data_IF_274614081763
#
_entry.id   IF_274614081763
#
_cell.length_a   1.000
_cell.length_b   1.000
_cell.length_c   1.000
_cell.angle_alpha   90.00
_cell.angle_beta   90.00
_cell.angle_gamma   90.00
#
_symmetry.space_group_name_H-M   'P 1'
#
loop_
_entity.id
_entity.type
_entity.pdbx_description
1 polymer ?
#
# COMPACT_ATOMS: atom_id res chain seq x y z
N UNK A 1 -42.71 -5.68 43.34
CA UNK A 1 -41.57 -6.22 43.54
C UNK A 1 -41.58 -6.43 41.62
N UNK A 2 -42.29 -6.60 41.11
CA UNK A 2 -41.66 -7.02 39.19
C UNK A 2 -41.20 -6.38 38.66
N UNK A 3 -41.33 -4.71 39.14
CA UNK A 3 -40.85 -3.54 38.00
C UNK A 3 -40.15 -3.05 38.39
N UNK A 4 -39.08 -3.73 39.68
CA UNK A 4 -37.68 -3.46 39.70
C UNK A 4 -36.33 -4.14 38.80
N UNK A 5 -37.46 -5.60 39.03
CA UNK A 5 -36.08 -6.20 38.02
C UNK A 5 -36.22 -6.24 36.56
N UNK A 6 -37.45 -5.45 35.76
CA UNK A 6 -37.18 -5.20 34.78
C UNK A 6 -36.69 -3.57 34.84
N UNK A 7 -36.44 -2.77 35.77
CA UNK A 7 -35.62 -1.37 35.36
C UNK A 7 -33.89 -2.07 35.37
N UNK A 8 -33.85 -3.01 36.46
CA UNK A 8 -32.20 -3.24 36.34
C UNK A 8 -32.12 -4.03 35.15
N UNK A 9 -32.63 -5.15 34.42
CA UNK A 9 -32.96 -5.60 33.39
C UNK A 9 -32.66 -4.74 32.22
N UNK A 10 -33.16 -3.59 32.30
CA UNK A 10 -32.84 -2.26 30.99
C UNK A 10 -31.47 -1.81 31.44
N UNK A 11 -31.41 -1.49 32.17
CA UNK A 11 -30.23 -0.59 32.59
C UNK A 11 -29.16 -1.54 32.21
N UNK A 12 -28.80 -3.21 32.72
CA UNK A 12 -28.18 -4.01 32.26
C UNK A 12 -27.79 -4.17 30.53
N UNK A 13 -28.72 -3.99 29.42
CA UNK A 13 -28.90 -4.31 28.16
C UNK A 13 -28.76 -2.60 27.71
N UNK A 14 -28.65 -1.62 28.05
CA UNK A 14 -28.28 -0.23 27.65
C UNK A 14 -26.53 -0.48 28.07
N UNK A 15 -26.42 -1.05 29.04
CA UNK A 15 -24.91 -0.52 29.65
C UNK A 15 -24.29 -1.41 28.07
N UNK A 16 -24.64 -2.76 28.06
CA UNK A 16 -23.94 -4.05 27.62
C UNK A 16 -24.06 -3.41 25.77
N UNK A 17 -25.12 -2.71 25.76
CA UNK A 17 -25.31 -2.10 24.31
C UNK A 17 -24.07 -0.96 24.01
N UNK A 18 -23.87 -0.02 25.00
CA UNK A 18 -23.15 1.16 25.27
C UNK A 18 -21.88 0.18 24.62
N UNK A 19 -21.56 -0.51 25.61
CA UNK A 19 -20.02 -1.71 25.16
C UNK A 19 -19.94 -1.94 24.11
N UNK A 20 -21.30 -2.89 23.68
CA UNK A 20 -20.86 -3.08 22.29
C UNK A 20 -20.76 -1.82 21.02
N UNK A 21 -21.84 -0.65 21.11
CA UNK A 21 -21.17 0.53 20.55
C UNK A 21 -19.11 0.98 20.71
N UNK A 22 -18.73 1.20 21.68
CA UNK A 22 -17.55 1.39 22.00
C UNK A 22 -16.92 0.61 21.19
N UNK A 23 -16.98 -0.87 21.22
CA UNK A 23 -16.19 -1.75 20.88
C UNK A 23 -16.12 -1.79 19.40
N UNK A 24 -17.37 -1.56 18.94
CA UNK A 24 -17.43 -1.19 17.22
C UNK A 24 -16.69 -0.40 17.09
N UNK A 25 -16.93 1.07 17.54
CA UNK A 25 -15.91 2.11 17.10
C UNK A 25 -14.22 2.12 17.15
N UNK A 26 -14.25 1.61 18.49
CA UNK A 26 -12.82 1.27 18.75
C UNK A 26 -11.80 0.19 17.18
N UNK A 27 -12.75 -0.61 17.02
CA UNK A 27 -12.59 -1.68 15.84
C UNK A 27 -12.51 -0.71 14.42
N UNK A 28 -13.69 0.21 14.14
CA UNK A 28 -13.49 0.39 12.74
C UNK A 28 -12.50 1.10 13.10
N UNK A 29 -11.99 2.43 14.36
CA UNK A 29 -11.16 3.07 13.79
C UNK A 29 -9.49 2.27 12.98
N UNK A 30 -9.63 1.50 13.56
CA UNK A 30 -8.24 0.28 13.35
C UNK A 30 -8.52 0.16 12.11
N UNK A 31 -10.01 -0.29 11.22
CA UNK A 31 -10.07 -0.73 10.03
C UNK A 31 -9.59 0.51 9.04
N UNK A 32 -10.06 1.31 9.68
CA UNK A 32 -10.09 2.63 8.84
C UNK A 32 -8.73 2.95 8.72
N UNK A 33 -7.90 2.72 9.71
CA UNK A 33 -6.67 3.34 10.08
C UNK A 33 -5.75 1.97 8.87
N UNK A 34 -6.30 1.16 8.65
CA UNK A 34 -5.44 -0.10 7.68
C UNK A 34 -5.75 0.12 6.75
N UNK A 35 -7.12 0.36 6.01
CA UNK A 35 -7.66 0.44 5.31
C UNK A 35 -7.03 1.60 4.09
N UNK A 36 -6.70 2.52 4.93
CA UNK A 36 -5.99 3.63 4.68
C UNK A 36 -4.14 4.02 4.50
N UNK A 37 -3.50 2.91 4.94
CA UNK A 37 -2.22 3.13 5.06
C UNK A 37 -1.58 4.00 6.78
N UNK A 38 -2.64 4.21 7.21
CA UNK A 38 -2.39 5.53 8.42
C UNK A 38 -1.49 4.99 9.61
N UNK A 39 -0.29 4.11 9.33
CA UNK A 39 0.50 3.59 10.02
C UNK A 39 0.43 3.64 11.68
N UNK A 40 1.28 5.00 11.69
CA UNK A 40 0.83 5.87 12.64
C UNK A 40 -0.13 5.91 13.96
N UNK A 41 -1.15 6.23 13.39
CA UNK A 41 -2.71 6.36 13.72
C UNK A 41 -2.72 4.87 14.40
N UNK A 42 -2.97 3.94 13.53
CA UNK A 42 -3.22 2.48 13.93
C UNK A 42 -1.96 2.31 15.28
N UNK A 43 -0.88 2.54 15.05
CA UNK A 43 0.29 2.17 15.94
C UNK A 43 -0.08 3.38 17.49
N UNK A 44 -1.06 4.28 17.33
CA UNK A 44 -1.17 5.35 18.56
C UNK A 44 -2.63 4.05 18.74
N UNK A 45 -3.46 4.40 18.20
CA UNK A 45 -4.60 3.56 18.46
C UNK A 45 -4.51 2.05 19.07
N UNK A 46 -3.64 1.08 18.77
CA UNK A 46 -3.85 0.21 19.32
C UNK A 46 -2.41 -0.01 21.13
N UNK A 47 -1.85 1.34 20.94
CA UNK A 47 -0.50 1.41 21.85
C UNK A 47 -2.04 1.88 23.14
N UNK A 48 -2.73 2.85 22.62
CA UNK A 48 -3.98 3.40 23.30
C UNK A 48 -4.79 1.85 23.99
N UNK A 49 -5.45 1.49 23.33
CA UNK A 49 -5.47 0.17 24.13
C UNK A 49 -5.17 -1.13 24.42
N UNK A 50 -3.96 -1.31 24.49
CA UNK A 50 -3.28 -1.88 25.41
C UNK A 50 -3.13 -1.37 26.75
N UNK A 51 -2.53 0.18 26.88
CA UNK A 51 -2.38 0.89 28.24
C UNK A 51 -3.76 1.23 29.03
N UNK A 52 -5.02 0.90 28.06
CA UNK A 52 -6.33 1.18 28.70
C UNK A 52 -6.94 -0.30 29.10
N UNK A 53 -6.89 -1.39 28.50
CA UNK A 53 -7.59 -2.72 28.38
C UNK A 53 -6.57 -4.11 28.69
N UNK A 54 -5.29 -3.62 27.97
CA UNK A 54 -4.72 -4.71 27.86
C UNK A 54 -4.02 -5.56 26.62
N UNK A 55 -3.39 -6.05 25.73
CA UNK A 55 -2.55 -6.50 24.63
C UNK A 55 -3.97 -7.27 24.19
N UNK A 56 -4.51 -8.46 24.98
CA UNK A 56 -5.41 -8.97 24.60
C UNK A 56 -6.59 -8.52 23.92
N UNK A 57 -7.15 -7.91 24.49
CA UNK A 57 -8.15 -6.74 23.74
C UNK A 57 -7.71 -5.84 22.51
N UNK A 58 -6.55 -5.66 22.34
CA UNK A 58 -5.78 -4.90 21.09
C UNK A 58 -5.53 -6.09 20.11
N UNK A 59 -5.39 -7.42 20.47
CA UNK A 59 -5.48 -8.18 19.62
C UNK A 59 -6.36 -8.42 18.96
N UNK A 60 -7.70 -8.87 19.86
CA UNK A 60 -8.66 -8.88 19.71
C UNK A 60 -9.72 -8.24 18.53
N UNK A 61 -9.27 -7.10 19.21
CA UNK A 61 -9.87 -5.83 17.59
C UNK A 61 -8.86 -5.84 16.35
N UNK A 62 -7.47 -6.64 16.30
CA UNK A 62 -6.81 -6.91 14.92
C UNK A 62 -7.92 -7.97 14.28
N UNK A 63 -7.16 -8.93 15.09
CA UNK A 63 -8.11 -9.99 14.41
C UNK A 63 -9.67 -10.18 14.17
N UNK A 64 -10.24 -9.06 14.19
CA UNK A 64 -11.58 -8.47 13.82
C UNK A 64 -12.06 -7.41 12.61
N UNK A 65 -10.42 -6.68 12.39
CA UNK A 65 -10.47 -5.71 11.80
C UNK A 65 -10.90 -6.10 10.21
N UNK A 66 -9.81 -7.72 9.78
CA UNK A 66 -10.63 -8.41 8.58
C UNK A 66 -12.02 -8.43 8.48
N UNK A 67 -13.14 -8.70 9.22
CA UNK A 67 -14.72 -8.80 8.97
C UNK A 67 -15.16 -7.51 8.70
N UNK A 68 -14.78 -6.16 9.03
CA UNK A 68 -15.54 -4.57 9.42
C UNK A 68 -14.87 -4.10 7.79
N UNK A 69 -16.26 -3.69 7.33
CA UNK A 69 -16.08 -2.65 6.08
C UNK A 69 -15.43 -1.21 6.46
N UNK A 70 -14.22 -0.84 5.59
CA UNK A 70 -14.56 0.95 5.93
C UNK A 70 -14.93 1.52 4.41
N UNK A 71 -14.68 2.58 4.82
CA UNK A 71 -15.43 3.42 3.58
C UNK A 71 -14.24 3.86 2.68
N UNK A 72 -14.20 3.22 1.41
CA UNK A 72 -13.25 3.82 0.19
C UNK A 72 -13.82 5.63 0.23
N UNK A 73 -12.61 5.70 -0.32
CA UNK A 73 -12.52 7.54 -1.01
C UNK A 73 -13.27 7.46 -2.18
N UNK A 74 -14.25 8.15 -2.35
CA UNK A 74 -14.75 8.75 -3.68
C UNK A 74 -14.33 8.59 -4.95
N UNK A 75 -14.52 7.57 -5.94
CA UNK A 75 -14.36 7.46 -7.17
C UNK A 75 -13.69 6.15 -6.88
N UNK A 76 -12.56 5.81 -5.82
CA UNK A 76 -12.27 4.31 -5.65
C UNK A 76 -13.04 3.14 -5.82
N UNK A 77 -13.91 2.97 -5.81
CA UNK A 77 -15.10 2.28 -5.72
C UNK A 77 -15.70 2.27 -5.04
N UNK A 78 -16.77 0.91 -4.72
CA UNK A 78 -17.97 0.66 -3.86
C UNK A 78 -17.49 1.43 -2.57
N UNK A 79 -18.76 1.90 -2.00
CA UNK A 79 -18.42 2.81 -1.06
C UNK A 79 -17.66 2.25 0.36
N UNK A 80 -18.19 0.99 0.77
CA UNK A 80 -17.67 0.09 1.57
C UNK A 80 -17.41 -0.61 1.00
N UNK A 81 -16.20 -1.23 1.42
CA UNK A 81 -15.80 -2.85 1.97
C UNK A 81 -14.61 -3.19 2.85
N UNK A 82 -14.52 -4.77 2.54
CA UNK A 82 -13.59 -5.45 3.55
C UNK A 82 -11.96 -4.80 3.40
N UNK A 83 -11.27 -4.90 4.34
CA UNK A 83 -9.72 -4.71 3.73
C UNK A 83 -9.52 -5.85 3.13
N UNK A 84 -8.65 -5.42 2.46
CA UNK A 84 -7.83 -6.48 1.10
C UNK A 84 -6.43 -7.13 1.74
N UNK A 85 -6.98 -8.73 1.63
CA UNK A 85 -6.00 -9.37 2.56
C UNK A 85 -4.60 -8.78 2.44
N UNK A 86 -4.10 -8.44 1.34
CA UNK A 86 -3.02 -8.45 1.57
C UNK A 86 -2.46 -7.25 2.36
N UNK A 87 -3.50 -6.11 1.99
CA UNK A 87 -3.13 -4.40 2.33
C UNK A 87 -3.07 -5.19 4.31
N UNK A 88 -3.92 -5.97 4.43
CA UNK A 88 -4.52 -6.29 6.07
C UNK A 88 -3.52 -6.74 6.51
N UNK A 89 -2.34 -7.75 6.26
CA UNK A 89 -1.39 -8.42 6.09
C UNK A 89 0.04 -7.53 6.05
N UNK A 90 0.21 -6.66 5.22
CA UNK A 90 1.41 -5.72 5.66
C UNK A 90 1.15 -4.58 6.60
N UNK A 91 0.01 -4.54 6.58
CA UNK A 91 -0.66 -3.15 7.77
C UNK A 91 0.13 -4.24 9.19
N UNK A 92 -0.33 -5.36 9.57
CA UNK A 92 -0.18 -6.25 10.63
C UNK A 92 1.61 -6.16 10.71
N UNK A 93 2.33 -6.47 9.53
CA UNK A 93 3.69 -6.52 9.94
C UNK A 93 4.46 -5.27 10.27
N UNK A 94 3.95 -4.00 9.54
CA UNK A 94 3.92 -3.09 10.12
C UNK A 94 3.97 -3.00 11.43
N UNK A 95 3.00 -2.94 11.75
CA UNK A 95 2.57 -2.69 13.04
C UNK A 95 3.69 -3.49 14.09
N UNK A 96 3.82 -4.39 13.73
CA UNK A 96 4.53 -5.46 14.69
C UNK A 96 6.25 -5.15 14.42
N UNK A 97 6.88 -3.91 13.09
CA UNK A 97 8.20 -3.88 13.12
C UNK A 97 8.98 -5.12 12.20
N UNK A 98 8.34 -5.75 11.64
CA UNK A 98 8.63 -6.53 10.81
C UNK A 98 8.69 -6.70 9.16
N UNK A 99 7.88 -5.55 8.93
CA UNK A 99 8.15 -5.00 7.12
C UNK A 99 8.92 -5.55 6.27
N UNK A 100 8.57 -6.05 5.41
CA UNK A 100 9.67 -6.06 4.25
C UNK A 100 10.15 -7.64 4.36
N UNK A 101 9.66 -8.45 5.40
CA UNK A 101 9.76 -10.05 5.47
C UNK A 101 8.94 -11.18 5.90
N UNK A 102 7.79 -10.22 5.68
CA UNK A 102 6.47 -10.88 5.39
C UNK A 102 6.42 -12.44 5.25
N UNK A 103 6.61 -13.39 5.79
CA UNK A 103 6.53 -15.12 5.81
C UNK A 103 5.89 -15.55 4.83
N UNK A 104 5.90 -15.80 3.27
CA UNK A 104 4.27 -15.95 2.58
C UNK A 104 3.76 -17.07 2.94
N UNK A 105 4.49 -18.04 3.34
CA UNK A 105 3.69 -19.22 3.88
C UNK A 105 2.45 -19.34 5.35
N UNK A 106 2.66 -18.80 6.04
CA UNK A 106 1.87 -18.42 7.43
C UNK A 106 1.20 -17.56 6.83
N UNK A 107 -0.40 -17.77 7.34
CA UNK A 107 -1.59 -17.05 7.40
C UNK A 107 -1.68 -15.84 8.43
N UNK A 108 -2.43 -14.29 8.04
CA UNK A 108 -2.15 -13.69 9.06
C UNK A 108 -2.80 -13.89 10.34
N UNK A 109 -3.86 -14.96 10.56
CA UNK A 109 -4.61 -15.02 11.50
C UNK A 109 -3.79 -16.28 12.06
N UNK A 110 -2.83 -17.02 12.13
CA UNK A 110 -1.87 -18.17 12.65
C UNK A 110 -1.41 -16.90 13.18
N UNK A 111 -0.47 -16.00 12.86
CA UNK A 111 0.22 -15.32 13.58
C UNK A 111 -0.04 -14.41 14.52
N UNK A 112 -1.64 -13.56 14.47
CA UNK A 112 -2.18 -13.07 15.67
C UNK A 112 -2.68 -14.26 16.47
N UNK A 113 -2.85 -15.58 15.93
CA UNK A 113 -3.34 -16.31 17.16
C UNK A 113 -2.34 -16.89 17.86
N UNK A 114 -0.39 -16.82 17.95
CA UNK A 114 0.46 -17.29 18.42
C UNK A 114 0.75 -15.65 19.35
N UNK A 115 0.76 -14.76 19.43
CA UNK A 115 0.54 -13.10 19.95
C UNK A 115 0.08 -13.54 20.88
N UNK A 116 -1.40 -14.39 21.06
CA UNK A 116 -1.92 -14.11 21.70
C UNK A 116 -1.66 -14.40 23.55
N UNK A 117 -0.46 -14.90 23.96
CA UNK A 117 0.11 -15.23 24.89
C UNK A 117 1.16 -14.27 25.20
N UNK A 118 1.16 -13.00 24.77
CA UNK A 118 2.26 -12.09 25.08
C UNK A 118 1.57 -10.96 25.78
N UNK A 119 2.39 -10.43 26.89
CA UNK A 119 1.92 -9.48 27.59
C UNK A 119 1.88 -8.07 27.16
N UNK A 120 2.40 -7.57 26.10
CA UNK A 120 2.42 -6.58 25.47
C UNK A 120 3.07 -6.37 23.53
N UNK A 121 2.16 -5.26 23.05
CA UNK A 121 2.59 -4.96 21.99
C UNK A 121 4.38 -5.01 21.90
N UNK A 122 5.28 -5.24 22.84
CA UNK A 122 6.43 -5.15 22.27
C UNK A 122 6.82 -6.37 22.47
N UNK A 123 6.40 -7.31 23.16
CA UNK A 123 6.67 -8.67 23.00
C UNK A 123 6.58 -9.50 22.50
N UNK A 124 5.37 -9.44 21.75
CA UNK A 124 4.64 -9.69 21.04
C UNK A 124 5.47 -9.30 19.43
N UNK A 125 6.03 -7.65 19.14
CA UNK A 125 6.56 -7.85 18.68
C UNK A 125 8.12 -8.23 18.22
N UNK A 126 8.43 -8.37 19.31
CA UNK A 126 10.18 -9.49 19.62
C UNK A 126 9.71 -10.80 19.13
N UNK A 127 8.75 -11.96 19.77
CA UNK A 127 8.41 -12.81 19.42
C UNK A 127 8.11 -13.04 17.65
N UNK A 128 7.39 -12.30 17.24
CA UNK A 128 7.41 -12.49 15.84
C UNK A 128 7.97 -12.18 14.81
N UNK A 129 9.02 -11.14 15.53
CA UNK A 129 10.80 -10.88 14.58
C UNK A 129 11.16 -11.71 14.37
N UNK A 130 11.50 -12.93 16.17
CA UNK A 130 12.20 -14.48 15.74
C UNK A 130 11.59 -14.86 15.03
N UNK A 131 10.52 -15.19 14.95
CA UNK A 131 9.59 -16.31 14.46
C UNK A 131 9.59 -15.98 12.74
N UNK A 132 9.31 -14.52 12.27
CA UNK A 132 9.68 -14.22 10.82
C UNK A 132 11.43 -14.63 10.34
N UNK A 133 12.17 -14.08 11.26
CA UNK A 133 13.35 -14.87 10.95
C UNK A 133 13.58 -15.97 10.64
N UNK A 134 13.14 -17.12 10.85
CA UNK A 134 13.25 -18.49 11.14
C UNK A 134 12.85 -18.87 9.86
N UNK A 135 10.86 -17.96 10.00
CA UNK A 135 10.04 -18.78 8.63
C UNK A 135 10.88 -18.09 7.00
N UNK A 136 11.20 -17.03 7.38
CA UNK A 136 12.23 -16.14 5.93
C UNK A 136 12.93 -17.28 5.69
N UNK A 137 14.12 -17.65 6.56
CA UNK A 137 15.35 -18.61 6.58
C UNK A 137 14.72 -19.76 5.93
N UNK A 138 13.25 -20.34 6.66
CA UNK A 138 12.90 -21.74 6.28
C UNK A 138 12.14 -21.53 4.37
N UNK A 139 11.90 -20.14 4.01
CA UNK A 139 11.08 -20.21 3.15
C UNK A 139 12.09 -19.72 1.92
N UNK A 140 13.33 -19.37 2.14
CA UNK A 140 14.39 -18.98 1.50
C UNK A 140 15.15 -20.51 1.11
N UNK A 141 15.39 -21.08 2.20
CA UNK A 141 15.75 -22.41 2.00
C UNK A 141 15.04 -23.61 1.17
N UNK A 142 13.46 -23.18 0.66
CA UNK A 142 12.73 -23.92 -0.11
C UNK A 142 12.48 -23.38 -1.70
N UNK A 143 13.49 -22.36 -1.79
CA UNK A 143 13.52 -21.66 -3.04
C UNK A 143 12.38 -20.60 -3.47
N UNK A 144 11.53 -20.41 -2.19
CA UNK A 144 10.64 -19.04 -2.29
C UNK A 144 11.05 -17.98 -1.98
N UNK A 145 11.88 -17.29 -2.71
CA UNK A 145 12.41 -16.03 -2.54
C UNK A 145 11.89 -14.73 -3.34
N UNK A 146 10.81 -14.87 -3.18
CA UNK A 146 9.73 -14.06 -3.99
C UNK A 146 8.94 -12.78 -2.33
N UNK A 147 8.87 -11.41 -3.05
CA UNK A 147 7.96 -10.66 -2.38
C UNK A 147 8.44 -10.10 -0.93
N UNK A 148 9.95 -10.60 -1.10
CA UNK A 148 10.75 -9.67 0.22
C UNK A 148 11.28 -8.74 0.27
N UNK A 149 11.17 -7.66 0.46
CA UNK A 149 11.60 -6.36 0.16
C UNK A 149 12.28 -5.63 1.50
N UNK A 150 13.56 -5.87 0.86
CA UNK A 150 15.05 -5.57 1.43
C UNK A 150 15.21 -4.17 2.17
N UNK A 151 14.57 -3.22 0.75
CA UNK A 151 14.79 -1.85 1.12
C UNK A 151 13.77 -1.29 2.30
N UNK A 152 12.39 -1.87 2.28
CA UNK A 152 12.08 -1.51 3.32
C UNK A 152 11.90 -2.05 4.73
N UNK A 153 13.14 -3.19 4.34
CA UNK A 153 13.81 -3.94 5.61
C UNK A 153 14.25 -2.77 6.88
N UNK A 154 13.38 -3.19 8.03
CA UNK A 154 13.77 -2.30 9.46
C UNK A 154 15.08 -2.72 9.89
N UNK A 155 16.13 -1.66 10.56
CA UNK A 155 17.49 -1.92 11.15
C UNK A 155 17.53 -3.35 11.66
N UNK A 156 16.13 -3.46 12.15
CA UNK A 156 16.03 -4.72 13.22
C UNK A 156 16.73 -6.23 12.44
N UNK A 157 16.48 -6.36 11.34
CA UNK A 157 16.53 -7.97 10.28
C UNK A 157 17.80 -7.95 10.59
N UNK A 158 18.28 -9.41 11.09
CA UNK A 158 19.64 -9.54 10.83
C UNK A 158 19.96 -9.42 9.81
N UNK A 159 21.77 -8.91 9.84
CA UNK A 159 22.45 -9.25 8.59
C UNK A 159 22.52 -10.04 7.95
N UNK A 160 22.60 -11.18 8.46
CA UNK A 160 22.74 -12.97 8.48
C UNK A 160 21.22 -12.96 7.07
N UNK A 161 20.20 -13.00 7.34
CA UNK A 161 18.83 -13.11 6.33
C UNK A 161 19.22 -12.33 5.00
N UNK A 162 19.50 -10.90 5.34
CA UNK A 162 19.84 -10.50 4.48
C UNK A 162 21.30 -10.53 3.12
N UNK A 163 21.62 -10.84 3.82
CA UNK A 163 23.07 -11.95 3.35
C UNK A 163 22.32 -12.94 2.42
N UNK A 164 22.01 -13.96 3.29
CA UNK A 164 21.40 -15.29 2.50
C UNK A 164 20.66 -14.96 1.24
N UNK A 165 19.58 -14.05 1.54
CA UNK A 165 18.13 -13.68 0.46
C UNK A 165 19.58 -13.05 -0.67
N UNK A 166 20.21 -12.48 -0.52
CA UNK A 166 20.93 -11.89 -1.92
C UNK A 166 22.31 -12.75 -2.66
N UNK A 167 22.75 -13.60 -1.76
CA UNK A 167 23.53 -14.57 -1.87
C UNK A 167 22.16 -15.47 -2.88
N UNK A 168 21.64 -16.67 -2.42
CA UNK A 168 20.62 -16.73 -3.39
C UNK A 168 19.92 -16.57 -4.18
N UNK A 169 19.31 -15.13 -4.09
CA UNK A 169 18.53 -14.61 -5.23
C UNK A 169 19.65 -13.91 -6.32
N UNK A 170 21.07 -14.14 -6.09
CA UNK A 170 22.35 -14.02 -7.24
C UNK A 170 23.09 -15.17 -7.37
N UNK A 171 22.93 -16.17 -6.99
CA UNK A 171 23.10 -17.42 -7.27
C UNK A 171 21.87 -18.47 -8.46
N UNK A 172 20.57 -17.78 -7.85
CA UNK A 172 19.10 -18.42 -8.81
C UNK A 172 19.60 -17.64 -10.22
N UNK A 173 19.81 -16.17 -10.02
CA UNK A 173 19.88 -15.85 -11.25
C UNK A 173 20.96 -15.86 -12.43
N UNK A 174 21.83 -16.06 -11.59
CA UNK A 174 23.24 -16.68 -12.60
C UNK A 174 23.25 -17.74 -13.05
N UNK A 175 22.71 -19.14 -12.19
CA UNK A 175 22.10 -20.40 -12.83
C UNK A 175 20.76 -19.76 -13.86
N UNK A 176 20.55 -18.92 -14.04
CA UNK A 176 19.03 -18.93 -14.82
C UNK A 176 19.34 -19.10 -16.33
N UNK A 177 18.65 -20.10 -17.01
CA UNK A 177 18.98 -19.79 -18.74
C UNK A 177 17.95 -20.06 -19.13
N UNK A 178 17.78 -18.91 -19.79
CA UNK A 178 16.31 -18.60 -21.06
C UNK A 178 16.18 -18.91 -22.05
N UNK A 179 15.27 -19.15 -22.58
CA UNK A 179 14.45 -20.32 -23.82
C UNK A 179 14.51 -18.92 -24.70
N UNK A 180 15.39 -18.91 -26.03
CA UNK A 180 14.97 -17.98 -27.04
C UNK A 180 14.24 -18.76 -28.06
N UNK A 181 13.38 -18.39 -28.62
CA UNK A 181 12.47 -18.64 -29.69
C UNK A 181 12.51 -17.66 -30.94
N UNK A 182 12.60 -17.91 -32.02
CA UNK A 182 13.24 -17.11 -32.99
C UNK A 182 13.80 -15.65 -32.48
N UNK A 183 12.93 -14.61 -32.86
CA UNK A 183 13.39 -13.22 -32.02
C UNK A 183 12.19 -12.84 -30.52
N UNK A 184 12.23 -13.83 -30.17
CA UNK A 184 11.38 -13.87 -28.73
C UNK A 184 12.28 -14.38 -27.58
N UNK A 185 11.89 -13.92 -26.52
CA UNK A 185 12.70 -14.70 -25.12
C UNK A 185 11.51 -14.41 -24.42
N UNK A 186 11.44 -15.53 -23.44
CA UNK A 186 10.28 -16.16 -22.39
C UNK A 186 11.56 -15.84 -21.18
N UNK A 187 10.58 -14.96 -20.92
CA UNK A 187 11.02 -14.42 -19.57
C UNK A 187 10.20 -14.69 -18.44
N UNK A 188 8.79 -16.00 -18.59
CA UNK A 188 8.55 -16.12 -17.41
C UNK A 188 9.14 -16.68 -16.52
N UNK A 189 10.68 -17.57 -16.39
CA UNK A 189 11.28 -17.68 -15.25
C UNK A 189 11.40 -16.58 -14.44
N UNK A 190 11.80 -15.06 -15.12
CA UNK A 190 12.31 -13.73 -14.61
C UNK A 190 11.55 -13.45 -13.49
N UNK A 191 10.10 -13.71 -14.01
CA UNK A 191 8.81 -13.46 -13.01
C UNK A 191 8.80 -13.85 -11.65
N UNK A 192 8.97 -15.35 -11.78
CA UNK A 192 9.79 -16.15 -10.77
C UNK A 192 11.05 -16.01 -9.59
N UNK A 193 11.64 -14.80 -10.17
CA UNK A 193 12.65 -14.46 -9.55
C UNK A 193 12.37 -12.64 -8.39
N UNK A 194 12.88 -12.66 -7.43
CA UNK A 194 12.42 -11.59 -7.05
C UNK A 194 13.12 -10.25 -7.79
N UNK A 195 14.55 -10.32 -8.03
CA UNK A 195 15.34 -9.13 -8.75
C UNK A 195 14.51 -8.97 -9.92
N UNK A 196 14.39 -10.58 -10.57
CA UNK A 196 13.76 -10.30 -12.25
C UNK A 196 12.58 -9.86 -11.76
N UNK A 197 11.82 -10.22 -10.93
CA UNK A 197 10.25 -9.49 -11.04
C UNK A 197 10.57 -7.99 -10.78
N UNK A 198 10.93 -7.65 -9.70
CA UNK A 198 11.02 -6.11 -9.76
C UNK A 198 11.43 -5.30 -10.92
N UNK A 199 12.73 -6.22 -11.44
CA UNK A 199 13.33 -5.54 -12.43
C UNK A 199 12.40 -4.84 -14.05
N UNK A 200 11.80 -6.27 -14.17
CA UNK A 200 10.89 -6.40 -15.02
C UNK A 200 8.97 -5.45 -14.60
N UNK A 201 8.88 -5.34 -13.79
CA UNK A 201 7.59 -4.26 -13.24
C UNK A 201 8.29 -3.18 -13.40
N UNK A 202 9.50 -2.13 -12.48
CA UNK A 202 10.14 -1.28 -12.92
C UNK A 202 10.23 -0.75 -14.59
N UNK A 203 10.48 -1.90 -15.37
CA UNK A 203 10.68 -1.42 -16.95
C UNK A 203 8.98 -1.68 -17.60
N UNK A 204 8.56 -2.24 -17.02
CA UNK A 204 7.20 -2.23 -17.48
C UNK A 204 7.11 -3.44 -18.66
N UNK A 205 7.30 -4.65 -18.01
CA UNK A 205 7.49 -5.53 -19.25
C UNK A 205 6.30 -5.99 -18.60
N UNK A 206 5.46 -6.90 -20.06
CA UNK A 206 4.21 -7.72 -19.48
C UNK A 206 4.54 -9.12 -20.59
N UNK A 207 3.50 -9.90 -19.84
CA UNK A 207 3.20 -11.32 -20.09
C UNK A 207 4.86 -12.23 -19.87
N UNK A 208 4.75 -13.18 -20.73
CA UNK A 208 5.76 -13.91 -20.71
C UNK A 208 7.05 -14.10 -21.48
N UNK A 209 6.73 -13.55 -22.90
CA UNK A 209 7.60 -13.44 -23.75
C UNK A 209 8.36 -11.49 -23.75
N UNK A 210 9.35 -11.00 -24.38
CA UNK A 210 9.85 -10.16 -25.06
C UNK A 210 10.72 -10.55 -26.16
N UNK A 211 10.77 -9.14 -27.06
CA UNK A 211 11.73 -8.98 -28.72
C UNK A 211 13.54 -8.41 -27.63
N UNK A 212 14.27 -9.53 -28.56
CA UNK A 212 15.57 -8.97 -27.96
C UNK A 212 16.53 -7.50 -27.82
N UNK A 213 15.81 -6.92 -28.11
CA UNK A 213 16.03 -5.34 -27.50
C UNK A 213 15.70 -5.05 -26.28
N UNK A 214 14.30 -5.12 -26.00
CA UNK A 214 13.99 -4.71 -24.81
C UNK A 214 14.59 -6.07 -23.96
N UNK A 215 14.90 -7.32 -23.57
CA UNK A 215 15.66 -8.18 -23.10
C UNK A 215 17.39 -7.61 -22.58
N UNK A 216 18.00 -6.30 -23.86
CA UNK A 216 19.16 -6.16 -23.63
C UNK A 216 19.11 -4.68 -22.59
N UNK A 217 18.06 -4.11 -22.98
CA UNK A 217 17.42 -3.18 -21.21
C UNK A 217 17.49 -4.18 -20.24
N UNK A 218 16.45 -5.45 -19.72
CA UNK A 218 16.25 -6.35 -18.88
C UNK A 218 17.56 -6.30 -18.03
N UNK A 219 18.25 -6.59 -19.37
CA UNK A 219 19.83 -7.76 -18.12
C UNK A 219 20.76 -5.86 -18.21
N UNK A 220 20.76 -4.94 -18.96
CA UNK A 220 21.41 -3.76 -18.35
C UNK A 220 21.35 -3.30 -17.33
N UNK A 221 20.45 -3.42 -16.57
CA UNK A 221 19.02 -3.13 -15.46
C UNK A 221 19.51 -4.04 -14.27
N UNK A 222 19.05 -5.42 -14.57
CA UNK A 222 19.93 -6.50 -13.61
C UNK A 222 21.22 -6.67 -13.55
N UNK A 223 22.00 -6.34 -14.16
CA UNK A 223 23.83 -6.21 -13.94
C UNK A 223 24.19 -6.98 -14.13
N UNK A 224 23.72 -8.30 -14.65
CA UNK A 224 24.20 -9.89 -14.77
C UNK A 224 23.51 -10.40 -16.43
N UNK A 225 25.17 -11.14 -16.54
CA UNK A 225 25.04 -11.78 -17.90
C UNK A 225 24.02 -13.20 -18.06
N UNK A 226 22.40 -13.34 -18.30
CA UNK A 226 22.08 -14.03 -18.08
C UNK A 226 22.09 -15.08 -20.02
N UNK A 227 22.39 -16.51 -19.76
CA UNK A 227 22.56 -17.22 -20.81
C UNK A 227 21.39 -17.70 -21.52
N UNK A 228 21.37 -17.68 -22.96
CA UNK A 228 20.01 -17.69 -23.66
C UNK A 228 20.66 -18.94 -24.24
N UNK A 229 19.50 -19.96 -24.58
CA UNK A 229 19.64 -21.03 -25.40
C UNK A 229 19.20 -21.49 -26.35
N UNK A 230 19.24 -21.31 -28.00
CA UNK A 230 18.11 -21.50 -29.01
C UNK A 230 17.53 -23.06 -28.73
N UNK A 231 16.09 -22.78 -28.69
CA UNK A 231 15.68 -24.02 -28.71
C UNK A 231 14.37 -24.22 -29.64
N UNK A 232 14.73 -24.91 -30.68
CA UNK A 232 13.66 -25.39 -31.62
C UNK A 232 12.34 -26.38 -31.19
N UNK A 233 12.69 -26.60 -30.15
CA UNK A 233 10.96 -27.45 -29.61
C UNK A 233 10.63 -26.40 -28.69
N UNK A 234 9.66 -26.54 -28.19
CA UNK A 234 8.04 -25.60 -27.34
C UNK A 234 9.26 -26.81 -26.18
N UNK A 235 10.17 -26.43 -25.26
CA UNK A 235 10.44 -27.33 -23.78
C UNK A 235 9.92 -26.39 -23.49
N UNK A 236 9.02 -27.23 -22.31
CA UNK A 236 8.87 -26.90 -20.92
C UNK A 236 9.64 -26.74 -19.94
N UNK A 237 10.51 -25.24 -20.04
CA UNK A 237 11.69 -25.06 -18.50
C UNK A 237 11.53 -26.56 -18.01
N UNK A 238 12.60 -27.21 -17.80
CA UNK A 238 12.97 -28.42 -16.82
C UNK A 238 13.03 -28.00 -15.53
N UNK A 239 13.28 -27.03 -15.29
CA UNK A 239 13.29 -26.37 -14.00
C UNK A 239 11.65 -25.67 -13.31
N UNK A 240 11.44 -26.75 -12.94
CA UNK A 240 10.02 -26.36 -11.89
C UNK A 240 9.79 -24.95 -11.30
N UNK A 241 9.33 -24.07 -11.88
CA UNK A 241 9.06 -23.03 -11.44
C UNK A 241 8.38 -22.64 -9.59
N UNK A 242 9.37 -21.95 -9.12
CA UNK A 242 8.77 -22.18 -7.62
C UNK A 242 7.31 -21.05 -7.50
N UNK A 243 6.21 -21.71 -7.33
CA UNK A 243 5.41 -20.35 -6.88
C UNK A 243 5.17 -20.13 -5.58
N UNK A 244 4.75 -18.82 -5.44
CA UNK A 244 4.39 -18.57 -3.76
C UNK A 244 3.59 -19.36 -3.30
N UNK A 245 3.67 -20.31 -1.86
CA UNK A 245 2.56 -20.88 -1.34
C UNK A 245 1.35 -20.46 -1.10
N UNK A 246 1.22 -18.95 -0.79
CA UNK A 246 0.22 -18.31 -0.97
C UNK A 246 -0.94 -17.70 -1.99
N UNK A 247 -1.93 -18.34 -1.93
CA UNK A 247 -3.27 -17.38 -3.61
C UNK A 247 -3.02 -16.64 -3.84
N UNK A 248 -2.93 -15.87 -2.40
CA UNK A 248 -3.11 -14.19 -2.55
C UNK A 248 -1.45 -13.68 -3.04
N UNK A 249 -0.83 -14.11 -2.45
CA UNK A 249 0.68 -13.84 -3.24
C UNK A 249 0.69 -14.45 -5.11
N UNK A 250 0.06 -15.57 -5.51
CA UNK A 250 0.03 -16.30 -6.62
C UNK A 250 -0.82 -15.42 -7.15
N UNK A 251 -2.02 -14.99 -7.12
CA UNK A 251 -2.60 -14.11 -7.64
C UNK A 251 -2.35 -12.51 -7.91
N UNK A 252 -1.53 -12.46 -6.64
CA UNK A 252 -0.57 -11.01 -6.90
C UNK A 252 -0.08 -10.76 -8.32
N UNK A 253 1.12 -11.92 -8.14
CA UNK A 253 2.29 -12.32 -8.82
C UNK A 253 1.45 -12.27 -10.63
N UNK A 254 0.51 -13.07 -10.71
CA UNK A 254 -0.16 -13.13 -11.81
C UNK A 254 -0.73 -11.67 -12.77
N UNK A 255 -1.32 -10.93 -11.54
CA UNK A 255 -1.61 -9.81 -11.89
C UNK A 255 -1.20 -8.87 -12.29
N UNK A 256 0.30 -9.02 -11.90
CA UNK A 256 1.53 -7.89 -12.09
C UNK A 256 1.61 -8.45 -13.16
N UNK A 257 2.44 -9.84 -13.58
CA UNK A 257 2.75 -10.45 -15.25
C UNK A 257 1.51 -9.84 -15.88
N UNK A 258 0.55 -9.72 -15.77
CA UNK A 258 -0.97 -9.19 -16.97
C UNK A 258 -1.15 -8.01 -16.91
N UNK A 259 -0.38 -7.37 -16.13
CA UNK A 259 -0.66 -5.62 -16.01
C UNK A 259 -2.26 -5.41 -15.82
N UNK A 260 -2.57 -6.20 -14.84
CA UNK A 260 -4.66 -6.26 -14.56
C UNK A 260 -4.54 -4.68 -13.55
N UNK A 261 -5.00 -4.26 -13.83
CA UNK A 261 -5.10 -2.82 -13.31
C UNK A 261 -6.32 -3.24 -12.14
N UNK A 262 -7.33 -3.97 -12.65
CA UNK A 262 -8.52 -4.36 -11.52
C UNK A 262 -8.14 -5.10 -10.30
N UNK A 263 -7.26 -6.08 -10.79
CA UNK A 263 -7.00 -7.23 -10.06
C UNK A 263 -5.57 -6.67 -8.91
N UNK A 264 -4.84 -5.83 -9.35
CA UNK A 264 -3.54 -5.18 -8.93
C UNK A 264 -4.61 -4.42 -8.03
N UNK A 265 -5.50 -3.49 -8.21
CA UNK A 265 -6.25 -2.42 -6.71
C UNK A 265 -7.39 -3.38 -5.93
N UNK A 266 -7.48 -4.58 -6.55
CA UNK A 266 -8.36 -5.24 -5.51
C UNK A 266 -7.67 -6.33 -4.79
N UNK A 267 -6.42 -5.94 -4.85
CA UNK A 267 -5.05 -6.65 -3.66
C UNK A 267 -4.62 -5.78 -2.75
N UNK A 268 -4.22 -4.73 -3.76
CA UNK A 268 -3.82 -3.50 -3.01
C UNK A 268 -2.63 -3.45 -2.16
N UNK A 269 -1.73 -4.13 -2.51
CA UNK A 269 -0.62 -4.58 -2.25
C UNK A 269 0.63 -3.63 -2.20
N UNK A 270 1.54 -3.38 -1.78
CA UNK A 270 2.49 -2.29 -2.13
C UNK A 270 3.30 -3.09 -3.23
N UNK A 271 3.66 -4.35 -3.24
CA UNK A 271 4.15 -4.57 -4.36
C UNK A 271 3.86 -4.52 -5.90
N UNK A 272 2.12 -4.35 -6.10
CA UNK A 272 1.68 -3.60 -7.29
C UNK A 272 2.13 -2.43 -8.02
N UNK A 273 2.72 -1.30 -6.68
CA UNK A 273 3.17 -0.05 -7.23
C UNK A 273 4.02 0.14 -8.23
N UNK A 274 4.91 -1.01 -8.56
CA UNK A 274 5.78 -0.30 -9.64
C UNK A 274 5.22 -0.75 -11.16
N UNK A 275 4.40 -1.60 -11.30
CA UNK A 275 3.64 -1.85 -12.39
C UNK A 275 2.05 -0.79 -12.48
N UNK A 276 1.94 -0.34 -11.53
CA UNK A 276 0.92 0.75 -11.50
C UNK A 276 1.24 2.14 -12.27
N UNK A 277 2.81 1.71 -11.53
CA UNK A 277 3.57 3.63 -11.61
C UNK A 277 3.42 3.53 -13.44
N UNK A 278 3.85 2.29 -13.84
CA UNK A 278 4.34 2.27 -15.34
C UNK A 278 3.02 2.67 -16.24
N UNK A 279 2.15 1.73 -15.52
CA UNK A 279 0.84 1.74 -16.56
C UNK A 279 0.10 3.14 -16.61
N UNK A 280 0.60 4.02 -15.35
CA UNK A 280 0.22 5.24 -15.44
C UNK A 280 0.77 5.79 -16.14
N UNK A 281 2.30 6.03 -16.31
CA UNK A 281 3.21 6.76 -17.32
C UNK A 281 2.97 6.47 -18.84
N UNK A 282 2.55 5.17 -19.17
CA UNK A 282 2.60 4.65 -20.39
C UNK A 282 1.44 5.35 -20.91
N UNK A 283 -0.04 5.28 -20.03
CA UNK A 283 -1.55 6.06 -20.06
C UNK A 283 -1.60 7.31 -20.26
N UNK A 284 -0.48 7.94 -19.75
CA UNK A 284 0.03 9.71 -19.81
C UNK A 284 0.74 9.96 -21.53
N UNK A 285 1.61 9.07 -21.90
CA UNK A 285 2.14 9.22 -22.77
C UNK A 285 1.29 8.71 -24.14
N UNK A 286 0.38 8.38 -24.23
CA UNK A 286 -0.38 7.34 -25.02
C UNK A 286 -1.87 8.78 -24.92
N UNK A 287 -2.04 9.45 -23.55
CA UNK A 287 -3.09 10.31 -23.51
C UNK A 287 -2.53 12.03 -24.45
N UNK A 288 -1.36 11.98 -24.03
CA UNK A 288 -0.43 13.61 -24.37
C UNK A 288 -0.36 13.36 -26.02
N UNK A 289 -0.78 11.82 -26.61
CA UNK A 289 -0.35 11.96 -28.17
C UNK A 289 -1.54 11.86 -29.02
N UNK A 290 -2.96 11.40 -28.09
CA UNK A 290 -4.00 11.30 -28.48
C UNK A 290 -5.08 12.61 -27.94
N UNK A 291 -5.24 12.50 -27.15
CA UNK A 291 -5.71 13.48 -26.24
C UNK A 291 -7.20 13.33 -26.20
N UNK A 292 -7.80 11.85 -26.31
CA UNK A 292 -8.72 10.73 -26.31
C UNK A 292 -9.46 11.21 -24.86
N UNK A 293 -11.07 11.00 -24.63
CA UNK A 293 -11.60 11.25 -23.34
C UNK A 293 -11.46 9.58 -23.12
N UNK A 294 -10.70 8.31 -23.62
CA UNK A 294 -10.81 6.89 -23.63
C UNK A 294 -9.18 6.90 -22.74
N UNK A 295 -8.39 7.42 -22.98
CA UNK A 295 -6.89 7.68 -22.41
C UNK A 295 -7.24 8.37 -21.22
N UNK A 296 -7.72 9.16 -21.29
CA UNK A 296 -7.72 10.24 -20.10
C UNK A 296 -8.80 9.36 -18.79
N UNK A 297 -9.68 8.02 -19.29
CA UNK A 297 -10.32 7.43 -18.50
C UNK A 297 -9.81 6.30 -17.83
N UNK A 298 -8.63 6.04 -18.13
CA UNK A 298 -7.71 4.70 -18.58
C UNK A 298 -6.38 5.99 -16.93
N UNK A 299 -6.35 6.96 -17.36
CA UNK A 299 -5.34 7.69 -16.31
C UNK A 299 -6.14 7.85 -14.91
N UNK A 300 -7.64 7.89 -15.12
CA UNK A 300 -8.76 7.94 -13.99
C UNK A 300 -8.44 6.63 -13.26
N UNK A 301 -8.79 5.57 -13.68
CA UNK A 301 -8.35 4.16 -13.29
C UNK A 301 -7.09 3.86 -12.74
N UNK A 302 -6.19 4.59 -13.08
CA UNK A 302 -4.85 4.29 -12.70
C UNK A 302 -4.93 4.90 -11.23
N UNK A 303 -5.08 6.24 -11.68
CA UNK A 303 -4.83 7.11 -10.21
C UNK A 303 -5.37 6.63 -9.14
N UNK A 304 -6.63 5.98 -9.98
CA UNK A 304 -7.52 5.46 -8.45
C UNK A 304 -6.89 3.64 -7.86
N UNK A 305 -6.29 3.67 -8.82
CA UNK A 305 -5.46 1.94 -8.39
C UNK A 305 -4.15 3.16 -7.47
N UNK A 306 -3.70 3.34 -7.65
CA UNK A 306 -3.01 4.15 -6.65
C UNK A 306 -3.19 4.50 -5.48
N UNK A 307 -4.68 5.06 -5.30
CA UNK A 307 -5.54 5.93 -4.12
C UNK A 307 -6.22 4.36 -3.48
N UNK A 308 -6.13 3.28 -4.11
CA UNK A 308 -6.39 1.82 -3.05
C UNK A 308 -5.17 1.27 -2.74
N UNK A 309 -4.61 1.40 -3.46
CA UNK A 309 -2.99 1.13 -2.54
C UNK A 309 -2.59 1.53 -1.49
N UNK A 310 -2.21 2.64 -2.09
CA UNK A 310 -1.94 3.66 -0.87
C UNK A 310 -0.33 3.86 -0.31
N UNK A 311 0.72 3.51 -1.48
CA UNK A 311 2.15 3.72 -0.71
C UNK A 311 2.18 5.15 -0.70
N UNK A 312 3.47 5.02 0.18
CA UNK A 312 4.09 6.55 0.52
C UNK A 312 4.98 7.11 -1.17
N UNK A 313 5.03 6.26 -1.84
CA UNK A 313 5.25 6.80 -3.34
C UNK A 313 4.02 6.60 -4.27
N UNK A 314 3.76 6.42 -3.94
CA UNK A 314 2.09 6.92 -4.71
C UNK A 314 1.76 8.25 -4.40
N UNK A 315 2.20 8.94 -3.24
CA UNK A 315 1.72 10.20 -3.20
C UNK A 315 3.03 11.37 -3.76
N UNK A 316 4.29 10.83 -4.14
CA UNK A 316 5.07 11.29 -5.07
C UNK A 316 4.61 11.41 -6.14
N UNK A 317 4.17 10.18 -6.81
CA UNK A 317 3.87 10.28 -7.92
C UNK A 317 2.61 11.37 -8.40
N UNK A 318 1.81 11.02 -7.35
CA UNK A 318 0.53 12.57 -7.75
C UNK A 318 0.95 13.54 -7.66
N UNK A 319 1.80 13.95 -6.66
CA UNK A 319 2.21 15.32 -6.38
C UNK A 319 3.27 15.88 -7.70
N UNK A 320 3.58 14.84 -8.51
CA UNK A 320 4.63 15.07 -9.99
C UNK A 320 3.56 15.49 -10.86
N UNK A 321 2.22 14.77 -10.72
CA UNK A 321 1.44 14.79 -11.31
C UNK A 321 0.86 15.75 -11.71
N UNK A 322 0.20 16.37 -10.42
CA UNK A 322 -0.02 17.63 -9.87
C UNK A 322 0.20 19.00 -10.34
N UNK A 323 1.14 18.84 -10.86
CA UNK A 323 1.98 19.87 -11.64
C UNK A 323 2.33 19.86 -13.12
N UNK A 324 1.18 18.88 -13.18
CA UNK A 324 1.31 18.96 -14.74
C UNK A 324 0.50 20.70 -15.62
N UNK A 325 1.04 20.21 -16.60
CA UNK A 325 0.39 21.62 -17.62
C UNK A 325 -0.72 21.28 -18.27
N UNK A 326 -1.10 19.93 -18.11
CA UNK A 326 -2.85 19.40 -18.42
C UNK A 326 -3.26 19.76 -16.98
N UNK A 327 -4.52 20.11 -17.55
CA UNK A 327 -5.40 20.84 -15.90
C UNK A 327 -6.35 19.58 -15.76
N UNK A 328 -6.39 19.06 -16.43
CA UNK A 328 -7.83 18.02 -16.63
C UNK A 328 -6.34 16.46 -16.07
N UNK A 329 -5.22 15.97 -16.31
CA UNK A 329 -4.21 15.05 -15.24
C UNK A 329 -4.32 16.14 -14.11
N UNK A 330 -3.46 16.92 -13.99
CA UNK A 330 -3.47 17.99 -12.80
C UNK A 330 -4.97 17.65 -11.55
N UNK A 331 -6.13 18.08 -12.17
CA UNK A 331 -6.97 17.98 -11.56
C UNK A 331 -7.21 16.63 -10.76
N UNK A 332 -6.68 15.84 -12.16
CA UNK A 332 -7.12 14.20 -11.30
C UNK A 332 -6.18 13.87 -10.27
N UNK A 333 -4.66 14.40 -10.19
CA UNK A 333 -3.86 14.02 -9.56
C UNK A 333 -3.99 14.45 -8.14
N UNK A 334 -4.43 15.56 -8.18
CA UNK A 334 -4.96 16.43 -6.87
C UNK A 334 -6.04 15.65 -5.80
N UNK A 335 -6.88 15.50 -6.82
CA UNK A 335 -8.17 14.64 -6.35
C UNK A 335 -7.52 13.41 -5.69
N UNK A 336 -6.74 12.61 -6.54
CA UNK A 336 -6.40 11.28 -5.80
C UNK A 336 -5.09 11.71 -4.95
N UNK A 337 -4.47 12.88 -4.70
CA UNK A 337 -3.66 12.84 -3.37
C UNK A 337 -4.41 13.52 -2.34
N UNK A 338 -6.24 13.96 -2.72
CA UNK A 338 -6.76 14.76 -1.31
C UNK A 338 -7.97 13.39 -0.78
N UNK A 339 -7.14 11.89 -1.23
CA UNK A 339 -8.02 10.52 -0.54
C UNK A 339 -6.62 9.89 -0.12
N UNK A 340 -5.57 10.57 0.44
CA UNK A 340 -4.07 9.99 1.07
C UNK A 340 -4.15 10.83 2.40
N UNK A 341 -4.53 10.31 3.27
CA UNK A 341 -4.94 11.01 4.78
C UNK A 341 -3.80 11.30 5.50
N UNK A 342 -2.64 11.69 5.06
CA UNK A 342 -1.14 11.60 6.01
C UNK A 342 -0.27 12.73 5.50
N UNK A 343 0.51 13.32 6.23
CA UNK A 343 1.36 14.78 6.13
C UNK A 343 1.31 14.87 4.93
N UNK A 344 2.52 14.24 4.15
CA UNK A 344 2.95 14.27 2.75
C UNK A 344 1.87 14.77 1.70
N UNK A 345 1.18 14.02 1.62
CA UNK A 345 0.03 14.68 0.88
C UNK A 345 -0.95 16.57 1.57
N UNK A 346 -0.74 16.48 2.71
CA UNK A 346 -1.22 17.71 2.52
C UNK A 346 -0.02 19.12 2.37
N UNK A 347 0.95 18.32 2.73
CA UNK A 347 2.40 19.35 2.05
C UNK A 347 2.34 19.25 0.83
N UNK A 348 2.10 18.33 0.22
CA UNK A 348 2.04 18.37 -1.20
C UNK A 348 0.99 19.36 -2.12
N UNK A 349 -0.10 19.30 -1.53
CA UNK A 349 -1.26 20.16 -1.75
C UNK A 349 -1.56 21.29 -1.19
N UNK A 350 -0.63 22.00 -0.45
CA UNK A 350 -0.28 23.14 -0.12
C UNK A 350 0.77 24.14 -0.66
N UNK A 351 1.70 23.42 -0.74
CA UNK A 351 2.77 23.84 -2.01
C UNK A 351 1.90 24.19 -2.98
N UNK A 352 1.50 22.99 -3.66
CA UNK A 352 0.69 23.17 -5.07
C UNK A 352 -0.35 24.70 -4.73
N UNK A 353 -1.03 24.64 -3.65
CA UNK A 353 -2.05 25.42 -3.73
C UNK A 353 -1.18 26.96 -4.01
N UNK A 354 -0.34 26.89 -3.05
CA UNK A 354 0.79 28.06 -3.09
C UNK A 354 1.18 28.59 -4.33
N UNK A 355 1.91 27.84 -5.36
CA UNK A 355 2.04 27.97 -6.09
C UNK A 355 1.41 27.79 -7.73
N UNK A 356 0.61 27.50 -7.59
CA UNK A 356 -0.99 27.37 -8.54
C UNK A 356 -1.49 28.42 -9.25
N UNK A 357 -1.45 28.96 -10.93
CA UNK A 357 -1.83 29.90 -11.02
C UNK A 357 -3.51 29.74 -11.88
N UNK A 358 -3.93 28.07 -11.68
CA UNK A 358 -5.13 28.03 -12.49
C UNK A 358 -5.78 27.80 -11.59
N UNK A 359 -6.72 28.85 -11.20
CA UNK A 359 -8.22 28.65 -10.82
C UNK A 359 -8.76 27.46 -10.17
N UNK A 360 -8.83 26.38 -11.31
CA UNK A 360 -9.74 25.19 -11.22
C UNK A 360 -8.75 24.14 -10.24
N UNK A 361 -7.16 24.31 -10.26
CA UNK A 361 -5.89 23.90 -9.44
C UNK A 361 -6.54 24.31 -8.25
N UNK A 362 -6.11 25.66 -8.36
CA UNK A 362 -6.47 26.17 -6.75
C UNK A 362 -7.84 25.65 -6.06
N UNK A 363 -8.76 25.73 -6.76
CA UNK A 363 -9.85 25.39 -5.68
C UNK A 363 -10.21 23.87 -6.03
N UNK A 364 -9.51 22.91 -7.10
CA UNK A 364 -9.32 21.40 -6.37
C UNK A 364 -8.47 20.94 -5.64
N UNK A 365 -7.73 22.04 -5.40
CA UNK A 365 -6.45 21.86 -3.86
C UNK A 365 -7.17 22.14 -2.70
N UNK A 366 -8.11 23.26 -2.69
CA UNK A 366 -8.43 23.62 -1.49
C UNK A 366 -9.59 22.52 -1.40
N UNK A 367 -10.18 21.95 -2.37
CA UNK A 367 -11.36 20.65 -1.79
C UNK A 367 -10.61 19.60 -1.43
N UNK A 368 -9.21 19.01 -2.02
CA UNK A 368 -8.43 18.35 -1.67
C UNK A 368 -7.98 18.48 -0.32
N UNK A 369 -7.68 19.77 0.31
CA UNK A 369 -6.67 20.19 2.13
C UNK A 369 -8.35 19.85 2.79
N UNK A 370 -9.04 20.18 1.96
CA UNK A 370 -10.76 20.34 3.26
C UNK A 370 -10.62 18.61 3.46
N UNK A 371 -10.82 17.73 2.27
CA UNK A 371 -10.96 16.28 2.41
C UNK A 371 -9.91 15.46 3.28
N UNK A 372 -8.66 15.90 3.34
CA UNK A 372 -7.74 15.55 3.86
C UNK A 372 -7.89 15.85 5.17
N UNK A 373 -7.98 17.10 5.59
CA UNK A 373 -8.47 17.64 7.41
C UNK A 373 -9.42 16.99 7.83
N UNK A 374 -10.24 16.13 7.51
CA UNK A 374 -11.13 15.20 8.15
C UNK A 374 -10.81 14.06 8.96
N UNK A 375 -9.23 13.90 8.21
CA UNK A 375 -8.91 12.71 9.27
C UNK A 375 -7.41 12.61 9.67
N UNK A 376 -7.00 13.58 9.13
CA UNK A 376 -5.47 13.70 9.56
C UNK A 376 -5.00 15.61 10.01
N UNK A 377 -5.08 15.42 11.70
CA UNK A 377 -4.79 15.89 12.48
C UNK A 377 -4.43 17.36 12.12
N UNK A 378 -3.00 16.70 11.69
CA UNK A 378 -1.50 17.86 10.96
C UNK A 378 -2.05 18.73 10.06
N UNK A 379 -3.05 18.55 9.21
CA UNK A 379 -3.52 19.52 8.39
C UNK A 379 -3.67 20.84 9.27
N UNK A 380 -4.25 20.97 9.59
CA UNK A 380 -4.25 22.22 10.64
C UNK A 380 -2.80 23.41 10.93
N UNK A 381 -2.26 21.88 11.29
CA UNK A 381 -0.49 22.40 11.74
C UNK A 381 0.49 22.98 10.21
N UNK A 382 0.12 22.11 9.50
CA UNK A 382 0.49 22.59 8.07
C UNK A 382 0.25 23.30 7.25
N UNK A 383 -1.21 23.90 7.23
CA UNK A 383 -1.77 24.76 7.00
C UNK A 383 -1.51 26.43 7.73
N UNK A 384 -1.67 26.26 8.65
CA UNK A 384 -0.72 27.57 9.91
C UNK A 384 0.09 27.61 9.63
N UNK A 385 1.43 26.81 9.06
CA UNK A 385 2.70 27.49 8.67
C UNK A 385 2.75 28.02 7.40
N UNK A 386 2.05 27.67 6.59
CA UNK A 386 1.95 28.05 5.47
C UNK A 386 1.39 29.38 5.31
N UNK A 387 0.26 29.71 6.06
CA UNK A 387 -0.36 31.02 6.60
C UNK A 387 0.90 32.38 6.25
N UNK A 388 2.15 32.07 7.29
CA UNK A 388 3.47 32.55 7.56
C UNK A 388 3.95 32.53 6.39
N UNK A 389 4.19 31.51 5.58
CA UNK A 389 4.84 32.16 4.12
C UNK A 389 4.57 33.03 3.16
N UNK A 390 6.03 33.81 3.15
CA UNK A 390 6.04 34.69 2.27
C UNK A 390 5.32 34.59 0.78
N UNK A 391 6.19 33.03 0.67
CA UNK A 391 6.31 32.56 -1.09
C UNK A 391 4.91 31.89 -1.08
N UNK A 392 3.60 32.19 -0.51
CA UNK A 392 2.60 32.09 -1.41
C UNK A 392 1.67 32.84 -1.93
N UNK A 393 1.90 32.23 -3.07
CA UNK A 393 0.50 33.13 -4.03
C UNK A 393 -1.08 33.60 -4.05
N UNK A 394 -1.64 32.46 -3.39
CA UNK A 394 -2.56 32.32 -3.06
C UNK A 394 -2.70 32.54 -1.57
N UNK A 395 -2.13 33.11 -0.56
CA UNK A 395 -2.23 33.05 0.86
C UNK A 395 -3.92 33.70 1.13
N UNK A 396 -4.54 34.30 0.43
CA UNK A 396 -5.64 34.57 0.92
C UNK A 396 -6.88 34.14 0.85
N UNK A 397 -6.54 32.60 -0.03
CA UNK A 397 -7.01 31.22 0.23
C UNK A 397 -7.18 30.28 1.05
N UNK A 398 -5.35 30.28 1.31
CA UNK A 398 -4.93 29.36 2.59
C UNK A 398 -5.10 30.23 3.98
N UNK A 399 -5.38 31.33 4.24
CA UNK A 399 -6.05 31.86 5.65
C UNK A 399 -7.63 31.59 5.72
N UNK A 400 -8.26 31.85 4.34
CA UNK A 400 -9.90 31.15 4.52
C UNK A 400 -9.83 29.68 4.65
N UNK A 401 -8.83 29.19 3.96
CA UNK A 401 -9.21 27.29 4.34
C UNK A 401 -8.72 27.19 5.88
N UNK A 402 -7.72 27.65 6.35
CA UNK A 402 -7.59 27.71 7.93
C UNK A 402 -8.54 27.65 8.81
N UNK A 403 -9.35 28.83 8.51
CA UNK A 403 -10.61 29.26 9.35
C UNK A 403 -11.59 28.47 9.18
N UNK A 404 -11.92 27.73 8.03
CA UNK A 404 -12.87 26.89 7.84
C UNK A 404 -12.81 25.39 8.19
N UNK A 405 -11.35 25.26 8.06
CA UNK A 405 -10.69 23.80 9.07
C UNK A 405 -10.70 23.98 10.06
N UNK A 406 -10.59 24.86 10.94
CA UNK A 406 -10.63 25.47 12.45
C UNK A 406 -11.91 25.41 12.73
N UNK A 407 -13.27 25.29 11.82
CA UNK A 407 -14.72 25.54 12.75
C UNK A 407 -15.50 24.34 12.19
N UNK A 408 -14.52 23.19 11.76
CA UNK A 408 -15.27 22.48 11.18
C UNK A 408 -14.57 20.81 12.32
N UNK A 409 -13.38 21.35 13.31
CA UNK A 409 -13.20 20.18 14.16
C UNK A 409 -13.83 20.81 15.57
N UNK A 410 -14.77 20.07 15.93
CA UNK A 410 -14.91 20.20 17.76
C UNK A 410 -14.19 19.88 18.27
N UNK A 411 -13.41 20.21 19.65
CA UNK A 411 -12.48 19.35 20.31
C UNK A 411 -12.75 18.65 21.04
N UNK A 412 -13.09 17.37 20.15
CA UNK A 412 -13.36 16.24 20.99
C UNK A 412 -12.23 15.05 20.82
N UNK A 413 -11.19 15.84 20.64
CA UNK A 413 -9.93 14.95 20.87
C UNK A 413 -8.28 15.92 21.53
N UNK A 414 -9.44 16.72 22.44
CA UNK A 414 -8.24 18.29 23.10
C UNK A 414 -8.27 17.48 24.62
#
# INVERSE_FOLDING_TARGET
MAKDNNRESILQAVKERVRQSEELQLTQMIVTAMGERRNRDLSDIISQIEQDRGWAVALMHLSRANQIPYTLPIGAGPNHMLIEELKYREMIFTLLECNGLEPVPITTEEILSELKNEDSLIDASQLLRTDCESLASKQIESGDTLFFDLTNADSSISANIGYLLEKIQSDELANLILEKQDDTINILPLWYLEKGRQTLSQLGIKGTSIDSERFEIVISVIQQNLPTTESTELHVTDKQLNYPSNPHYQKLLTSIINHDIESLSSQSSRHSFHSLKFMLENTLDIYENSQSSSAFWNILSCVNAHVRVRTPESVMLLENLAHSKDTRVATAAITGLGNFYNEASVSALVDLLCRAKNNEVVNTAIRAIKNVSKRCLETKYIVRNATESKLCTNIGHLKRLYKDIWKEVDDYYL
#
